data_IF_570502102038
#
_entry.id   IF_570502102038
#
_cell.length_a   1.000
_cell.length_b   1.000
_cell.length_c   1.000
_cell.angle_alpha   90.00
_cell.angle_beta   90.00
_cell.angle_gamma   90.00
#
_symmetry.space_group_name_H-M   'P 1'
#
loop_
_entity.id
_entity.type
_entity.pdbx_description
1 polymer ?
#
# COMPACT_ATOMS: atom_id res chain seq x y z
N UNK A 1 49.21 71.00 11.04
CA UNK A 1 48.27 70.42 9.96
C UNK A 1 46.96 69.20 10.66
N UNK A 2 45.85 69.87 10.52
CA UNK A 2 44.60 69.36 9.87
C UNK A 2 44.49 68.21 10.22
N UNK A 3 43.16 67.95 10.93
CA UNK A 3 41.68 68.33 10.31
C UNK A 3 40.94 66.82 10.46
N UNK A 4 40.06 67.28 11.74
CA UNK A 4 38.70 65.98 11.48
C UNK A 4 38.35 65.14 10.24
N UNK A 5 37.75 63.98 10.71
CA UNK A 5 36.15 63.66 10.74
C UNK A 5 36.23 62.21 10.61
N UNK A 6 35.32 61.85 10.85
CA UNK A 6 34.18 61.15 11.55
C UNK A 6 33.56 60.05 10.63
N UNK A 7 33.00 58.75 10.93
CA UNK A 7 32.07 57.93 10.78
C UNK A 7 32.90 57.08 9.47
N UNK A 8 32.73 55.45 9.77
CA UNK A 8 31.25 54.60 9.64
C UNK A 8 31.60 53.08 9.57
N UNK A 9 30.86 52.10 9.67
CA UNK A 9 30.85 50.68 9.39
C UNK A 9 31.49 50.15 8.37
N UNK A 10 32.21 49.14 8.25
CA UNK A 10 32.56 48.29 7.22
C UNK A 10 32.77 46.84 7.68
N UNK A 11 31.83 45.87 6.52
CA UNK A 11 31.39 44.61 6.29
C UNK A 11 32.54 43.54 6.19
N UNK A 12 32.51 42.13 6.46
CA UNK A 12 33.02 40.79 5.73
C UNK A 12 33.18 41.13 4.03
N UNK A 13 34.12 40.03 3.61
CA UNK A 13 35.04 39.16 3.67
C UNK A 13 36.16 38.92 2.09
N UNK A 14 36.98 38.41 2.61
CA UNK A 14 37.15 38.23 1.51
C UNK A 14 38.81 37.42 0.50
N UNK A 15 39.10 36.39 0.82
CA UNK A 15 40.31 35.56 -0.08
C UNK A 15 41.72 34.82 0.38
N UNK A 16 42.36 34.06 0.68
CA UNK A 16 43.09 33.09 -0.16
C UNK A 16 42.46 31.85 1.09
N UNK A 17 42.17 30.40 0.69
CA UNK A 17 42.66 29.85 -1.07
C UNK A 17 43.55 28.88 -0.74
N UNK A 18 43.43 27.95 -0.08
CA UNK A 18 44.01 26.37 -0.10
C UNK A 18 43.38 25.36 -0.12
N UNK A 19 42.82 24.58 -0.93
CA UNK A 19 42.35 23.82 -1.25
C UNK A 19 42.16 22.50 -2.62
N UNK A 20 42.95 21.97 -3.03
CA UNK A 20 42.78 21.42 -4.36
C UNK A 20 40.92 21.00 -4.53
N UNK A 21 40.35 21.63 -5.54
CA UNK A 21 39.23 21.24 -6.35
C UNK A 21 39.46 20.16 -7.00
N UNK A 22 38.69 19.08 -7.00
CA UNK A 22 38.00 18.23 -8.29
C UNK A 22 36.75 18.03 -7.29
N UNK A 23 35.67 18.11 -7.13
CA UNK A 23 34.13 17.46 -7.04
C UNK A 23 33.92 17.02 -8.57
N UNK A 24 34.48 15.81 -8.60
CA UNK A 24 32.96 15.03 -9.26
C UNK A 24 32.52 14.39 -8.21
N UNK A 25 30.88 15.16 -7.97
CA UNK A 25 29.63 14.58 -8.08
C UNK A 25 29.33 14.27 -8.90
N UNK A 26 29.28 12.43 -9.54
CA UNK A 26 28.95 11.96 -10.60
C UNK A 26 27.24 11.96 -10.01
N UNK A 27 26.50 12.72 -10.42
CA UNK A 27 25.54 13.26 -10.69
C UNK A 27 24.01 12.40 -11.60
N UNK A 28 25.16 11.36 -11.88
CA UNK A 28 24.33 10.08 -12.89
C UNK A 28 23.83 8.99 -11.89
N UNK A 29 24.70 8.80 -10.67
CA UNK A 29 24.31 7.39 -9.88
C UNK A 29 23.41 8.10 -9.14
N UNK A 30 23.08 9.25 -8.21
CA UNK A 30 21.75 9.44 -7.69
C UNK A 30 20.51 9.41 -8.38
N UNK A 31 20.74 9.69 -9.71
CA UNK A 31 19.15 10.02 -10.32
C UNK A 31 18.82 8.64 -10.83
N UNK A 32 19.70 7.64 -11.46
CA UNK A 32 19.92 6.34 -11.76
C UNK A 32 19.17 5.15 -10.71
N UNK A 33 19.15 5.52 -9.43
CA UNK A 33 19.20 4.86 -7.92
C UNK A 33 17.37 5.90 -7.85
N UNK A 34 17.04 6.74 -7.56
CA UNK A 34 15.80 7.11 -7.51
C UNK A 34 14.91 6.80 -8.65
N UNK A 35 15.00 6.43 -9.89
CA UNK A 35 14.60 6.15 -10.51
C UNK A 35 14.01 4.35 -10.58
N UNK A 36 15.01 3.77 -10.15
CA UNK A 36 14.73 2.29 -9.96
C UNK A 36 14.22 1.92 -8.94
N UNK A 37 14.41 3.07 -7.77
CA UNK A 37 13.38 2.25 -6.51
C UNK A 37 12.24 3.46 -7.12
N UNK A 38 11.76 3.94 -7.65
CA UNK A 38 10.32 4.42 -8.04
C UNK A 38 9.68 3.59 -9.31
N UNK A 39 10.21 2.87 -10.16
CA UNK A 39 9.77 1.77 -10.82
C UNK A 39 9.41 0.82 -9.75
N UNK A 40 10.30 0.24 -9.01
CA UNK A 40 10.36 -0.93 -7.70
C UNK A 40 8.79 -0.49 -7.19
N UNK A 41 9.09 0.75 -6.61
CA UNK A 41 7.22 1.19 -6.07
C UNK A 41 6.28 0.92 -6.90
N UNK A 42 6.32 1.55 -8.34
CA UNK A 42 5.26 1.30 -9.36
C UNK A 42 4.77 -0.02 -9.44
N UNK A 43 6.14 -0.72 -9.50
CA UNK A 43 5.70 -2.03 -9.78
C UNK A 43 4.73 -3.21 -8.39
N UNK A 44 5.51 -3.04 -7.22
CA UNK A 44 4.36 -3.03 -6.16
C UNK A 44 3.15 -2.84 -6.08
N UNK A 45 3.45 -1.53 -6.75
CA UNK A 45 1.83 -0.66 -6.54
C UNK A 45 0.48 -1.48 -7.53
N UNK A 46 1.10 -2.33 -8.54
CA UNK A 46 0.52 -2.73 -9.51
C UNK A 46 0.10 -4.35 -9.28
N UNK A 47 1.58 -5.03 -8.74
CA UNK A 47 1.16 -6.19 -8.37
C UNK A 47 0.01 -5.91 -6.72
N UNK A 48 -0.15 -4.95 -6.37
CA UNK A 48 -1.00 -5.22 -5.29
C UNK A 48 -2.61 -4.58 -5.42
N UNK A 49 -2.29 -3.95 -6.77
CA UNK A 49 -3.97 -3.83 -7.56
C UNK A 49 -4.33 -4.67 -8.44
N UNK A 50 -3.69 -5.70 -8.66
CA UNK A 50 -3.65 -7.09 -9.12
C UNK A 50 -4.61 -7.82 -8.31
N UNK A 51 -3.38 -8.22 -7.26
CA UNK A 51 -4.29 -8.93 -6.20
C UNK A 51 -5.56 -8.73 -5.53
N UNK A 52 -5.54 -7.73 -5.22
CA UNK A 52 -6.49 -6.73 -4.62
C UNK A 52 -8.00 -6.54 -5.59
N UNK A 53 -7.73 -6.95 -6.98
CA UNK A 53 -9.17 -6.76 -7.73
C UNK A 53 -9.29 -8.01 -8.07
N UNK A 54 -8.25 -9.52 -7.60
CA UNK A 54 -8.32 -11.21 -7.49
C UNK A 54 -9.08 -11.01 -6.39
N UNK A 55 -8.91 -10.65 -5.20
CA UNK A 55 -10.03 -10.73 -4.08
C UNK A 55 -11.38 -9.99 -4.24
N UNK A 56 -11.47 -9.19 -4.79
CA UNK A 56 -12.86 -8.20 -5.20
C UNK A 56 -13.45 -9.00 -6.15
N UNK A 57 -13.47 -9.76 -7.35
CA UNK A 57 -13.91 -10.38 -8.35
C UNK A 57 -13.91 -11.57 -8.34
N UNK A 58 -15.19 -12.29 -8.46
CA UNK A 58 -15.61 -13.89 -8.29
C UNK A 58 -14.88 -14.45 -9.90
N UNK A 59 -14.12 -15.05 -10.05
CA UNK A 59 -13.62 -16.76 -11.55
C UNK A 59 -12.46 -17.20 -11.11
N UNK A 60 -12.44 -18.00 -11.57
CA UNK A 60 -11.53 -19.08 -12.19
C UNK A 60 -10.46 -18.22 -12.26
N UNK A 61 -9.97 -17.56 -13.29
CA UNK A 61 -9.04 -16.83 -13.31
C UNK A 61 -8.56 -15.94 -11.67
N UNK A 62 -8.88 -15.35 -11.11
CA UNK A 62 -8.89 -14.77 -10.10
C UNK A 62 -8.22 -15.41 -8.73
N UNK A 63 -8.11 -16.67 -8.61
CA UNK A 63 -8.16 -17.76 -8.25
C UNK A 63 -6.77 -18.29 -8.30
N UNK A 64 -6.17 -18.17 -9.31
CA UNK A 64 -4.73 -18.20 -10.07
C UNK A 64 -3.88 -17.10 -9.75
N UNK A 65 -4.74 -16.19 -9.51
CA UNK A 65 -4.11 -14.64 -9.18
C UNK A 65 -3.51 -15.01 -7.87
N UNK A 66 -4.94 -14.97 -7.23
CA UNK A 66 -4.28 -15.42 -5.78
C UNK A 66 -3.09 -16.76 -5.38
N UNK A 67 -2.95 -17.85 -5.83
CA UNK A 67 -1.97 -18.59 -5.79
C UNK A 67 -0.79 -18.37 -6.36
N UNK A 68 -0.99 -17.57 -7.31
CA UNK A 68 0.57 -16.82 -8.40
C UNK A 68 1.25 -15.79 -7.54
N UNK A 69 0.13 -14.99 -6.85
CA UNK A 69 0.65 -13.69 -6.00
C UNK A 69 1.17 -13.75 -4.47
N UNK A 70 0.51 -14.97 -3.83
CA UNK A 70 0.18 -15.04 -2.25
C UNK A 70 1.24 -16.05 -1.96
N UNK A 71 1.99 -16.23 -0.82
CA UNK A 71 2.66 -17.17 -0.62
C UNK A 71 1.81 -18.29 0.57
N UNK A 72 2.51 -19.75 0.75
CA UNK A 72 2.04 -20.73 1.20
C UNK A 72 1.42 -19.95 2.85
N UNK A 73 2.54 -19.38 3.21
CA UNK A 73 2.37 -18.96 4.61
C UNK A 73 1.64 -17.92 4.77
N UNK A 74 0.70 -17.30 3.67
CA UNK A 74 -0.13 -16.20 3.74
C UNK A 74 -1.07 -15.84 4.94
N UNK A 75 -1.48 -14.66 5.22
CA UNK A 75 -2.02 -14.45 6.26
C UNK A 75 -3.12 -13.38 6.08
N UNK A 76 -3.95 -13.22 6.33
CA UNK A 76 -5.29 -12.29 6.83
C UNK A 76 -5.66 -12.01 8.03
N UNK A 77 -5.49 -10.83 8.30
CA UNK A 77 -5.48 -10.13 9.64
C UNK A 77 -6.67 -9.24 9.88
N UNK A 78 -8.04 -9.70 10.23
CA UNK A 78 -8.97 -8.91 10.62
C UNK A 78 -8.07 -8.70 11.87
N UNK A 79 -8.94 -6.80 12.18
CA UNK A 79 -8.44 -6.16 13.26
C UNK A 79 -10.01 -6.86 14.11
N UNK A 80 -9.46 -6.99 15.39
CA UNK A 80 -10.69 -7.52 16.43
C UNK A 80 -11.84 -6.21 17.00
N UNK A 81 -11.35 -4.95 16.58
CA UNK A 81 -12.21 -3.64 16.76
C UNK A 81 -12.84 -3.61 15.62
N UNK A 82 -12.75 -4.40 14.26
CA UNK A 82 -12.97 -3.57 12.83
C UNK A 82 -12.99 -4.79 11.90
N UNK A 83 -13.89 -5.79 12.04
CA UNK A 83 -14.17 -7.07 11.73
C UNK A 83 -14.64 -6.62 10.09
N UNK A 84 -13.37 -7.92 8.98
CA UNK A 84 -13.15 -7.73 7.93
C UNK A 84 -14.43 -8.93 6.98
N UNK A 85 -14.94 -8.81 6.36
CA UNK A 85 -15.62 -9.75 5.32
C UNK A 85 -15.11 -10.72 5.02
N UNK A 86 -13.94 -10.73 4.93
CA UNK A 86 -13.04 -11.74 4.66
C UNK A 86 -12.29 -12.13 5.90
N UNK A 87 -12.64 -13.36 6.58
CA UNK A 87 -12.27 -14.19 7.52
C UNK A 87 -10.53 -14.51 7.86
N UNK A 88 -10.32 -14.21 8.94
CA UNK A 88 -9.15 -14.59 9.55
C UNK A 88 -8.46 -15.93 8.67
N UNK A 89 -7.26 -16.00 8.47
CA UNK A 89 -6.83 -17.24 7.88
C UNK A 89 -4.70 -16.67 7.95
N UNK A 90 -4.36 -18.23 8.65
CA UNK A 90 -3.15 -18.26 8.75
C UNK A 90 -2.20 -19.03 7.74
N UNK A 91 -2.88 -19.30 6.68
CA UNK A 91 -2.36 -20.04 5.55
C UNK A 91 -3.21 -20.01 4.38
N UNK A 92 -2.95 -20.13 3.16
CA UNK A 92 -3.69 -19.74 1.85
C UNK A 92 -4.58 -20.20 1.20
N UNK A 93 -4.63 -21.83 2.10
CA UNK A 93 -5.62 -22.85 1.27
C UNK A 93 -6.93 -22.10 2.01
N UNK A 94 -6.56 -22.19 3.86
CA UNK A 94 -7.50 -21.17 4.14
C UNK A 94 -8.45 -19.85 4.36
N UNK A 95 -7.65 -19.14 3.71
CA UNK A 95 -7.65 -17.72 2.74
C UNK A 95 -8.73 -17.94 1.61
N UNK A 96 -8.34 -18.79 0.59
CA UNK A 96 -8.86 -19.26 -0.49
C UNK A 96 -10.24 -19.61 -0.09
N UNK A 97 -10.70 -20.34 0.83
CA UNK A 97 -11.72 -21.04 1.18
C UNK A 97 -12.74 -19.47 1.69
N UNK A 98 -12.08 -18.43 2.54
CA UNK A 98 -12.91 -17.49 3.20
C UNK A 98 -13.20 -16.86 1.71
N UNK A 99 -12.30 -16.55 0.70
CA UNK A 99 -12.15 -15.88 -0.62
C UNK A 99 -13.94 -16.53 -0.65
N UNK A 100 -13.81 -17.56 -0.96
CA UNK A 100 -14.56 -18.00 -1.87
C UNK A 100 -16.13 -18.39 -1.58
N UNK A 101 -16.15 -18.32 -0.18
CA UNK A 101 -17.24 -17.82 0.77
C UNK A 101 -17.61 -16.49 0.41
N UNK A 102 -16.65 -15.82 0.98
CA UNK A 102 -16.72 -13.70 0.34
C UNK A 102 -17.67 -13.83 -0.98
N UNK A 103 -16.81 -14.33 -1.76
CA UNK A 103 -17.61 -14.37 -3.45
C UNK A 103 -19.29 -14.84 -3.13
N UNK A 104 -19.31 -15.68 -2.87
CA UNK A 104 -20.88 -16.28 -2.81
C UNK A 104 -21.59 -14.97 -1.73
N UNK A 105 -21.24 -14.55 -0.85
CA UNK A 105 -22.05 -13.47 -0.33
C UNK A 105 -22.22 -12.25 -1.34
N UNK A 106 -21.11 -11.91 -1.73
CA UNK A 106 -21.55 -10.94 -3.13
C UNK A 106 -22.69 -11.07 -3.88
N UNK A 107 -22.75 -12.52 -4.55
CA UNK A 107 -23.86 -12.51 -5.54
C UNK A 107 -24.98 -12.69 -4.99
N UNK A 108 -24.93 -12.80 -3.26
CA UNK A 108 -26.27 -13.04 -2.97
C UNK A 108 -26.97 -11.92 -2.52
N UNK A 109 -25.93 -10.59 -2.75
CA UNK A 109 -26.48 -9.14 -1.92
C UNK A 109 -25.88 -8.51 -3.69
N UNK A 110 -27.38 -7.94 -4.18
CA UNK A 110 -27.37 -6.84 -5.24
C UNK A 110 -26.64 -5.59 -4.64
N UNK A 111 -25.86 -5.12 -5.55
CA UNK A 111 -25.27 -3.71 -5.30
C UNK A 111 -23.88 -3.49 -4.10
N UNK A 112 -23.38 -4.59 -3.80
CA UNK A 112 -22.35 -4.95 -2.80
C UNK A 112 -20.93 -4.63 -3.81
N UNK A 113 -20.44 -3.25 -4.03
CA UNK A 113 -19.36 -3.49 -4.75
C UNK A 113 -17.70 -3.13 -3.57
N UNK A 114 -16.93 -3.65 -3.90
CA UNK A 114 -15.74 -2.99 -3.58
C UNK A 114 -14.80 -2.36 -4.71
N UNK A 115 -13.98 -1.40 -3.90
CA UNK A 115 -13.25 -0.70 -5.10
C UNK A 115 -12.09 -0.66 -4.10
N UNK A 116 -10.96 -0.38 -4.62
CA UNK A 116 -9.47 -0.36 -3.88
C UNK A 116 -9.38 1.07 -4.63
N UNK A 117 -8.72 2.30 -4.40
CA UNK A 117 -8.50 3.64 -4.59
C UNK A 117 -7.43 4.32 -4.52
N UNK A 118 -6.68 4.16 -3.73
CA UNK A 118 -4.94 4.13 -3.78
C UNK A 118 -3.99 2.99 -3.44
N UNK A 119 -2.76 2.74 -3.60
CA UNK A 119 -1.68 2.64 -3.36
C UNK A 119 -0.57 3.20 -3.16
N UNK A 120 0.02 2.95 -2.08
CA UNK A 120 1.41 3.38 -1.70
C UNK A 120 2.61 1.92 -1.48
N UNK A 121 3.61 2.29 -1.87
CA UNK A 121 4.80 0.91 -1.50
C UNK A 121 5.83 2.25 -0.68
N UNK A 122 6.07 1.40 0.18
CA UNK A 122 7.55 1.58 1.22
C UNK A 122 8.37 0.31 1.05
N UNK A 123 9.68 0.82 0.09
CA UNK A 123 10.17 -0.56 0.11
C UNK A 123 11.45 -0.33 1.27
N UNK A 124 11.45 -1.72 2.15
CA UNK A 124 13.57 -1.65 2.77
C UNK A 124 14.54 -1.28 2.10
N UNK A 125 15.30 -0.96 2.66
CA UNK A 125 16.72 -0.62 2.17
C UNK A 125 17.40 -1.96 1.43
N UNK A 126 17.20 -2.52 2.12
CA UNK A 126 18.02 -4.12 0.89
C UNK A 126 16.70 -4.89 0.25
N UNK A 127 16.06 -4.08 -0.32
CA UNK A 127 15.12 -4.57 -1.32
C UNK A 127 14.67 -5.81 -1.14
N UNK A 128 14.20 -6.55 0.16
CA UNK A 128 14.03 -8.26 0.33
C UNK A 128 12.21 -7.66 0.74
N UNK A 129 11.86 -6.82 1.13
CA UNK A 129 10.48 -6.60 1.82
C UNK A 129 9.99 -5.32 1.55
N UNK A 130 8.57 -4.92 1.31
CA UNK A 130 7.26 -4.23 1.05
C UNK A 130 6.47 -3.96 1.55
N UNK A 131 5.63 -2.86 2.70
CA UNK A 131 4.28 -3.01 2.98
C UNK A 131 3.86 -1.50 1.63
N UNK A 132 2.86 -2.15 1.29
CA UNK A 132 1.54 -1.07 0.04
C UNK A 132 1.04 -1.15 1.18
N UNK A 133 0.37 0.02 1.27
CA UNK A 133 -0.68 0.74 1.65
C UNK A 133 -2.09 1.03 0.88
N UNK A 134 -3.08 0.48 1.44
CA UNK A 134 -4.44 0.85 0.02
C UNK A 134 -5.68 1.25 1.17
N UNK A 135 -6.45 2.18 0.33
CA UNK A 135 -7.26 2.31 0.67
C UNK A 135 -9.16 1.35 -0.16
N UNK A 136 -9.29 0.58 0.76
CA UNK A 136 -10.70 -0.24 0.06
C UNK A 136 -12.12 0.29 0.40
N UNK A 137 -12.54 0.52 -0.39
CA UNK A 137 -14.32 1.76 -0.16
C UNK A 137 -15.32 0.69 -0.46
N UNK A 138 -15.97 0.16 0.22
CA UNK A 138 -17.31 -0.74 0.08
C UNK A 138 -18.50 -0.06 0.02
N UNK A 139 -19.06 0.26 -1.31
CA UNK A 139 -20.27 1.17 -1.86
C UNK A 139 -21.85 0.27 -1.74
N UNK A 140 -22.48 1.40 -1.48
CA UNK A 140 -23.79 0.28 -1.10
C UNK A 140 -24.71 -0.52 -1.67
N UNK A 141 -24.65 -1.57 -1.00
CA UNK A 141 -25.96 -2.50 -1.35
C UNK A 141 -26.76 -2.86 -0.21
N UNK A 142 -28.13 -3.94 -0.78
CA UNK A 142 -28.67 -3.96 -0.03
C UNK A 142 -28.38 -5.57 0.60
N UNK A 143 -28.02 -5.61 1.56
CA UNK A 143 -27.68 -7.15 2.15
C UNK A 143 -28.86 -7.19 2.88
N UNK A 144 -29.16 -8.33 3.34
CA UNK A 144 -30.47 -9.26 4.12
C UNK A 144 -29.78 -9.61 5.69
N UNK A 145 -30.42 -9.33 6.37
CA UNK A 145 -29.43 -9.48 8.05
C UNK A 145 -29.92 -10.95 8.16
N UNK A 146 -29.87 -11.69 9.56
CA UNK A 146 -30.26 -12.88 10.05
C UNK A 146 -31.54 -12.62 10.12
N UNK A 147 -32.44 -12.19 9.95
CA UNK A 147 -33.77 -11.87 9.71
C UNK A 147 -34.35 -11.90 8.75
N UNK A 148 -33.84 -11.80 7.70
CA UNK A 148 -33.66 -11.49 5.96
C UNK A 148 -34.50 -10.57 5.79
N UNK A 149 -34.14 -9.21 6.82
CA UNK A 149 -34.64 -7.92 6.64
C UNK A 149 -33.85 -7.28 5.63
N UNK A 150 -33.88 -6.77 4.39
CA UNK A 150 -32.77 -6.07 3.60
C UNK A 150 -32.56 -4.46 4.43
N UNK A 151 -31.19 -4.45 4.45
CA UNK A 151 -30.74 -3.62 5.00
C UNK A 151 -29.48 -2.98 4.31
N UNK A 152 -29.86 -1.40 4.11
CA UNK A 152 -28.87 -0.73 3.24
C UNK A 152 -27.25 -0.45 4.29
N UNK A 153 -26.46 -1.08 3.32
CA UNK A 153 -24.82 -0.72 4.04
C UNK A 153 -24.27 0.73 3.52
N UNK A 154 -24.36 1.83 3.92
CA UNK A 154 -23.45 3.26 4.08
C UNK A 154 -22.30 2.85 3.30
N UNK A 155 -21.61 3.97 2.75
CA UNK A 155 -20.17 3.36 2.03
C UNK A 155 -19.40 3.58 2.89
N UNK A 156 -18.40 2.54 3.35
CA UNK A 156 -17.40 2.02 4.22
C UNK A 156 -16.14 2.49 3.77
N UNK A 157 -15.28 2.91 4.40
CA UNK A 157 -13.47 2.76 3.90
C UNK A 157 -13.13 2.02 4.89
N UNK A 158 -11.70 1.65 4.55
CA UNK A 158 -10.85 0.75 5.51
C UNK A 158 -9.81 1.11 4.52
N UNK A 159 -8.52 1.06 6.00
CA UNK A 159 -7.09 0.94 5.49
C UNK A 159 -6.28 -0.23 5.63
N UNK A 160 -5.92 -0.63 4.64
CA UNK A 160 -4.91 -1.93 4.80
C UNK A 160 -3.88 -1.85 4.37
N UNK A 161 -2.96 -2.74 4.87
CA UNK A 161 -1.28 -3.10 4.38
C UNK A 161 -1.47 -4.39 3.70
N UNK A 162 -0.39 -4.43 2.75
CA UNK A 162 -0.13 -6.02 1.67
C UNK A 162 1.27 -5.83 2.57
N UNK A 163 1.71 -6.41 3.12
CA UNK A 163 3.07 -7.46 3.22
C UNK A 163 3.66 -8.17 2.25
N UNK A 164 5.08 -7.34 1.70
CA UNK A 164 5.82 -8.51 0.87
C UNK A 164 6.62 -8.43 0.70
N UNK A 165 6.95 -9.99 0.37
CA UNK A 165 8.68 -10.30 0.56
C UNK A 165 9.24 -10.82 -0.66
N UNK A 166 10.11 -11.32 -0.95
CA UNK A 166 11.19 -11.97 -2.36
C UNK A 166 11.15 -13.46 -1.36
N UNK A 167 11.02 -14.01 -2.56
CA UNK A 167 10.74 -15.48 -2.20
C UNK A 167 12.54 -16.22 -2.81
N UNK A 168 12.81 -17.07 -2.58
CA UNK A 168 13.89 -17.93 -2.39
C UNK A 168 14.48 -17.83 -4.65
N UNK A 169 13.35 -17.41 -5.41
CA UNK A 169 13.81 -16.79 -6.54
C UNK A 169 14.17 -15.42 -7.22
N UNK A 170 13.79 -14.55 -5.92
CA UNK A 170 13.74 -13.38 -5.38
C UNK A 170 12.41 -12.93 -6.65
N UNK A 171 11.49 -13.33 -6.53
CA UNK A 171 9.94 -13.04 -7.02
C UNK A 171 9.63 -12.04 -6.07
N UNK A 172 8.50 -11.35 -5.80
CA UNK A 172 7.26 -10.80 -4.68
C UNK A 172 6.30 -11.66 -4.72
N UNK A 173 6.17 -11.71 -3.55
CA UNK A 173 5.12 -12.15 -2.87
C UNK A 173 4.54 -11.74 -1.53
N UNK A 174 2.75 -11.94 -1.92
CA UNK A 174 2.13 -11.25 -1.02
C UNK A 174 1.88 -12.12 0.44
N UNK A 175 2.86 -12.14 1.74
CA UNK A 175 2.65 -12.88 2.71
C UNK A 175 1.70 -12.45 4.18
N UNK A 176 1.01 -11.28 3.67
CA UNK A 176 0.64 -10.84 4.84
C UNK A 176 -0.63 -9.59 4.25
N UNK A 177 -2.04 -9.62 4.43
CA UNK A 177 -2.80 -8.26 4.64
C UNK A 177 -3.12 -8.18 5.74
N UNK A 178 -3.27 -7.13 6.26
CA UNK A 178 -3.91 -6.52 7.77
C UNK A 178 -4.49 -5.41 7.23
N UNK A 179 -6.18 -5.35 8.22
CA UNK A 179 -6.73 -4.16 8.16
C UNK A 179 -6.07 -3.32 9.08
N UNK A 180 -5.99 -2.19 8.90
CA UNK A 180 -5.10 -1.42 10.21
C UNK A 180 -6.21 -0.58 10.85
N UNK A 181 -7.53 0.13 10.19
CA UNK A 181 -8.68 1.05 10.63
C UNK A 181 -9.44 0.98 9.93
N UNK A 182 -10.64 1.53 10.51
CA UNK A 182 -12.26 1.65 9.23
C UNK A 182 -13.40 1.01 10.10
N UNK A 183 -14.00 1.48 10.70
CA UNK A 183 -15.56 0.70 10.69
C UNK A 183 -16.13 2.15 10.58
N UNK A 184 -17.16 2.52 9.49
CA UNK A 184 -17.93 3.42 8.96
C UNK A 184 -17.70 4.79 9.40
N UNK A 185 -16.48 5.90 9.00
CA UNK A 185 -16.99 6.75 8.09
C UNK A 185 -17.98 6.75 7.37
N UNK A 186 -19.11 6.49 8.09
CA UNK A 186 -20.19 7.58 7.29
C UNK A 186 -19.84 8.54 6.64
N UNK A 187 -19.55 8.62 5.09
CA UNK A 187 -19.26 10.10 4.45
C UNK A 187 -20.63 10.85 4.56
N UNK A 188 -20.58 11.73 5.61
CA UNK A 188 -22.06 12.53 5.56
C UNK A 188 -22.66 13.20 4.16
#
# INVERSE_FOLDING_TARGET
>A
MAVMQSFEESTLPGLFSCFPATNHYDHTNEVQSTTDQEALRSHLEALSHALCQAHLTPGPKNDGVLRALCSPDFCWISSPNHPCYIGYSDNLEDHLRNIANFHRRIQEQPGFYLESVTYSASVSRNQSHADVTFLMRTMSGLAKDMSGREIEFGAREGYFVMRWRKNDQNAWECFAIQKLMGDGLTIP
#
